data_IF_461980464756
#
_entry.id   IF_461980464756
#
_cell.length_a   1.000
_cell.length_b   1.000
_cell.length_c   1.000
_cell.angle_alpha   90.00
_cell.angle_beta   90.00
_cell.angle_gamma   90.00
#
_symmetry.space_group_name_H-M   'P 1'
#
loop_
_entity.id
_entity.type
_entity.pdbx_description
1 polymer ?
#
# COMPACT_ATOMS: atom_id res chain seq x y z
N UNK A 1 -29.84 -12.99 -15.62
CA UNK A 1 -28.59 -13.01 -15.79
C UNK A 1 -28.00 -11.68 -16.12
N UNK A 2 -27.25 -11.56 -14.77
CA UNK A 2 -26.59 -10.15 -14.50
C UNK A 2 -25.22 -9.64 -15.63
N UNK A 3 -25.88 -8.84 -16.56
CA UNK A 3 -24.67 -8.34 -17.34
C UNK A 3 -23.57 -7.91 -16.58
N UNK A 4 -22.38 -8.44 -16.82
CA UNK A 4 -21.42 -8.26 -16.55
C UNK A 4 -20.44 -7.22 -17.18
N UNK A 5 -20.92 -6.03 -16.91
CA UNK A 5 -20.35 -4.77 -16.85
C UNK A 5 -18.80 -4.81 -17.25
N UNK A 6 -17.94 -4.55 -17.79
CA UNK A 6 -16.25 -5.42 -17.33
C UNK A 6 -15.97 -3.91 -18.78
N UNK A 7 -14.83 -3.19 -17.11
CA UNK A 7 -14.32 -1.77 -17.80
C UNK A 7 -13.40 -2.18 -18.80
N UNK A 8 -13.66 -1.74 -19.85
CA UNK A 8 -12.82 -1.78 -21.39
C UNK A 8 -12.70 -0.38 -21.99
N UNK A 9 -11.25 -0.47 -21.91
CA UNK A 9 -11.18 1.17 -22.69
C UNK A 9 -11.30 0.84 -24.41
N UNK A 10 -11.41 2.04 -25.46
CA UNK A 10 -11.63 2.01 -26.82
C UNK A 10 -10.46 0.85 -27.63
N UNK A 11 -9.30 0.65 -27.20
CA UNK A 11 -8.66 -0.50 -27.74
C UNK A 11 -8.62 -1.45 -27.11
N UNK A 12 -9.88 -1.88 -26.41
CA UNK A 12 -10.09 -3.49 -25.94
C UNK A 12 -9.48 -3.54 -24.94
N UNK A 13 -8.61 -2.97 -24.16
CA UNK A 13 -7.97 -3.46 -22.73
C UNK A 13 -8.96 -3.22 -21.32
N UNK A 14 -8.71 -4.68 -20.71
CA UNK A 14 -9.26 -4.65 -19.68
C UNK A 14 -8.75 -3.76 -18.49
N UNK A 15 -9.79 -3.29 -17.67
CA UNK A 15 -9.43 -2.85 -16.52
C UNK A 15 -9.69 -3.69 -15.08
N UNK A 16 -8.61 -4.75 -15.02
CA UNK A 16 -9.18 -5.00 -13.72
C UNK A 16 -8.05 -5.05 -12.76
N UNK A 17 -7.65 -3.71 -12.82
CA UNK A 17 -6.48 -3.61 -11.52
C UNK A 17 -6.65 -2.33 -10.84
N UNK A 18 -6.76 -1.82 -9.64
CA UNK A 18 -7.06 -0.82 -9.07
C UNK A 18 -5.92 -0.54 -7.84
N UNK A 19 -5.95 0.56 -8.17
CA UNK A 19 -5.21 1.40 -7.11
C UNK A 19 -5.61 2.44 -6.28
N UNK A 20 -5.47 2.59 -5.16
CA UNK A 20 -6.13 3.25 -4.32
C UNK A 20 -4.57 4.00 -3.06
N UNK A 21 -4.86 5.42 -3.53
CA UNK A 21 -3.87 6.34 -2.66
C UNK A 21 -5.10 6.42 -1.52
N UNK A 22 -4.66 5.66 0.20
CA UNK A 22 -5.74 6.02 1.33
C UNK A 22 -4.78 7.15 2.23
N UNK A 23 -3.48 7.67 1.99
CA UNK A 23 -3.14 8.67 2.49
C UNK A 23 -2.13 9.78 1.56
N UNK A 24 -1.32 10.64 1.82
CA UNK A 24 -0.64 11.34 1.58
C UNK A 24 0.67 11.71 2.65
N UNK A 25 0.36 11.29 4.08
CA UNK A 25 1.48 10.73 4.93
C UNK A 25 2.39 9.99 4.90
N UNK A 26 3.24 9.53 5.45
CA UNK A 26 4.59 9.05 5.26
C UNK A 26 5.53 9.60 6.17
N UNK A 27 5.76 8.30 7.03
CA UNK A 27 7.22 8.36 8.08
C UNK A 27 8.58 8.71 7.76
N UNK A 28 8.68 8.57 6.40
CA UNK A 28 9.92 8.59 5.23
C UNK A 28 9.91 10.54 4.84
N UNK A 29 11.43 11.00 4.23
CA UNK A 29 11.51 12.22 3.55
C UNK A 29 11.95 11.74 3.04
N UNK A 30 11.77 11.30 1.81
CA UNK A 30 12.73 10.71 0.75
C UNK A 30 13.22 12.03 -0.24
N UNK A 31 14.96 11.96 -0.50
CA UNK A 31 14.76 13.42 -1.37
C UNK A 31 14.45 13.79 -2.59
N UNK A 32 13.63 12.65 -3.56
CA UNK A 32 13.32 12.78 -4.47
C UNK A 32 11.65 12.97 -4.35
N UNK A 33 10.95 12.58 -3.28
CA UNK A 33 9.45 12.43 -3.05
C UNK A 33 9.10 13.62 -2.08
N UNK A 34 9.96 13.96 -1.37
CA UNK A 34 8.99 14.70 -0.35
C UNK A 34 10.08 16.15 0.17
N UNK A 35 9.69 17.15 0.56
CA UNK A 35 10.86 18.09 1.15
C UNK A 35 11.08 17.70 2.90
N UNK A 36 12.07 18.09 3.49
CA UNK A 36 12.79 17.66 4.21
C UNK A 36 11.97 18.28 5.80
N UNK A 37 11.42 18.94 5.43
CA UNK A 37 10.25 19.60 6.41
C UNK A 37 8.52 19.38 6.21
N UNK A 38 8.54 17.99 5.52
CA UNK A 38 6.99 17.71 4.85
C UNK A 38 6.41 18.85 4.28
N UNK A 39 5.01 17.85 4.19
CA UNK A 39 4.40 18.72 3.15
C UNK A 39 2.79 18.98 4.29
N UNK A 40 2.17 20.53 3.91
CA UNK A 40 0.44 20.60 4.13
C UNK A 40 0.27 19.68 4.47
N UNK A 41 -0.34 18.60 5.72
CA UNK A 41 -1.20 17.51 5.02
C UNK A 41 -2.70 18.05 4.75
N UNK A 42 -3.40 17.22 3.97
CA UNK A 42 -4.98 17.40 3.76
C UNK A 42 -5.76 17.27 5.44
N UNK A 43 -6.50 17.91 5.60
CA UNK A 43 -7.55 17.68 6.88
C UNK A 43 -8.05 17.01 6.42
N UNK A 44 -8.14 16.18 8.03
CA UNK A 44 -8.56 14.66 8.07
C UNK A 44 -10.29 13.99 7.69
N UNK A 45 -11.11 15.89 7.34
CA UNK A 45 -12.13 16.04 6.90
C UNK A 45 -12.39 15.25 5.51
N UNK A 46 -11.52 15.97 4.45
CA UNK A 46 -11.65 15.65 3.16
C UNK A 46 -10.76 14.61 2.68
N UNK A 47 -10.56 13.52 3.78
CA UNK A 47 -9.93 12.31 3.20
C UNK A 47 -11.22 11.25 3.15
N UNK A 48 -11.21 10.11 2.56
CA UNK A 48 -11.75 9.50 2.60
C UNK A 48 -12.13 8.69 3.86
N UNK A 49 -13.11 8.46 4.30
CA UNK A 49 -13.39 7.30 5.38
C UNK A 49 -12.85 5.84 5.09
N UNK A 50 -13.12 4.85 5.62
CA UNK A 50 -13.17 3.66 5.54
C UNK A 50 -14.15 3.25 4.70
N UNK A 51 -15.11 3.31 4.95
CA UNK A 51 -16.56 3.29 4.69
C UNK A 51 -16.60 3.24 3.19
N UNK A 52 -16.29 4.81 2.72
CA UNK A 52 -15.92 5.15 1.57
C UNK A 52 -15.34 4.49 0.82
N UNK A 53 -13.65 4.23 0.79
CA UNK A 53 -12.60 3.70 0.34
C UNK A 53 -13.50 1.96 -0.13
N UNK A 54 -14.42 1.41 1.15
CA UNK A 54 -14.86 0.17 1.11
C UNK A 54 -15.90 0.28 0.17
N UNK A 55 -16.83 1.12 0.30
CA UNK A 55 -18.11 1.31 -0.94
C UNK A 55 -17.04 1.80 -2.52
N UNK A 56 -16.07 2.36 -2.84
CA UNK A 56 -15.60 2.66 -4.13
C UNK A 56 -15.23 1.47 -4.07
N UNK A 57 -14.42 0.81 -3.27
CA UNK A 57 -13.34 -0.93 -4.22
C UNK A 57 -14.29 -1.51 -4.27
N UNK A 58 -16.15 -1.67 -3.62
CA UNK A 58 -16.87 -2.34 -4.22
C UNK A 58 -17.18 -2.11 -5.62
N UNK A 59 -17.35 -1.36 -5.48
CA UNK A 59 -17.92 -0.67 -7.09
C UNK A 59 -17.17 -1.61 -7.82
N UNK A 60 -15.93 -1.07 -7.77
CA UNK A 60 -14.82 -1.64 -9.31
C UNK A 60 -14.61 -2.66 -9.09
N UNK A 61 -14.95 -3.39 -7.76
CA UNK A 61 -15.08 -5.38 -8.18
C UNK A 61 -16.25 -5.45 -8.71
N UNK A 62 -17.22 -5.26 -9.00
CA UNK A 62 -18.53 -5.51 -9.46
C UNK A 62 -18.47 -5.30 -10.68
N UNK A 63 -17.47 -4.01 -11.22
CA UNK A 63 -17.24 -3.82 -12.84
C UNK A 63 -16.00 -4.89 -13.43
N UNK A 64 -15.56 -5.65 -12.38
CA UNK A 64 -14.55 -6.51 -13.15
C UNK A 64 -13.13 -6.79 -12.68
N UNK A 65 -12.78 -5.83 -11.38
CA UNK A 65 -11.46 -5.42 -10.85
C UNK A 65 -11.32 -6.58 -9.68
N UNK A 66 -10.07 -7.27 -10.62
CA UNK A 66 -9.92 -8.68 -9.55
C UNK A 66 -8.53 -8.32 -9.02
N UNK A 67 -7.81 -7.10 -8.92
CA UNK A 67 -6.74 -6.96 -8.33
C UNK A 67 -6.87 -5.48 -7.25
N UNK A 68 -6.53 -4.89 -6.51
CA UNK A 68 -6.50 -3.99 -5.98
C UNK A 68 -5.16 -3.91 -4.75
N UNK A 69 -4.58 -2.71 -5.18
CA UNK A 69 -3.23 -2.61 -4.54
C UNK A 69 -3.34 -1.32 -3.49
N UNK A 70 -3.09 -1.13 -2.07
CA UNK A 70 -3.14 0.09 -1.25
C UNK A 70 -1.57 0.44 -1.50
N UNK A 71 -1.74 2.07 -1.69
CA UNK A 71 -0.88 2.99 -1.40
C UNK A 71 -0.73 4.38 -1.18
N UNK A 72 -0.22 5.07 -1.26
CA UNK A 72 -0.23 6.38 -0.41
C UNK A 72 1.06 7.20 -0.83
N UNK A 73 1.47 8.29 0.65
CA UNK A 73 2.82 8.44 1.00
C UNK A 73 2.98 6.93 1.46
N UNK A 74 2.57 6.98 2.84
CA UNK A 74 2.79 5.67 3.22
C UNK A 74 1.66 5.16 4.05
N UNK A 75 1.04 3.81 3.19
CA UNK A 75 -0.43 3.36 3.73
C UNK A 75 -0.64 3.17 5.14
N UNK A 76 0.74 2.31 5.88
CA UNK A 76 0.45 1.81 6.84
C UNK A 76 0.74 2.84 8.35
N UNK A 77 0.90 4.30 7.98
CA UNK A 77 0.84 5.39 8.72
C UNK A 77 -0.55 5.58 9.09
N UNK A 78 -1.68 5.18 8.35
CA UNK A 78 -2.67 5.87 8.63
C UNK A 78 -3.44 4.82 9.55
N UNK A 79 -3.86 5.67 10.47
CA UNK A 79 -4.63 5.18 12.00
C UNK A 79 -5.40 4.10 11.94
N UNK A 80 -6.65 3.96 10.41
CA UNK A 80 -7.63 2.47 10.69
C UNK A 80 -6.92 2.30 9.26
N UNK A 81 -5.72 1.97 8.82
CA UNK A 81 -4.87 1.01 8.18
C UNK A 81 -5.39 0.11 8.11
N UNK A 82 -5.16 -0.98 9.51
CA UNK A 82 -5.61 -2.20 9.61
C UNK A 82 -7.25 -2.59 9.75
N UNK A 83 -8.06 -1.69 9.64
CA UNK A 83 -9.40 -2.06 9.49
C UNK A 83 -9.75 -2.01 7.96
N UNK A 84 -9.33 -0.66 7.16
CA UNK A 84 -8.94 -0.70 5.71
C UNK A 84 -8.52 -2.39 5.13
N UNK A 85 -7.52 -2.71 5.32
CA UNK A 85 -6.72 -3.70 4.71
C UNK A 85 -7.92 -4.79 5.07
N UNK A 86 -8.21 -5.43 6.37
CA UNK A 86 -9.12 -6.40 6.94
C UNK A 86 -10.41 -6.31 6.50
N UNK A 87 -11.19 -5.37 5.47
CA UNK A 87 -12.30 -4.82 5.45
C UNK A 87 -11.78 -5.21 3.58
N UNK A 88 -11.48 -4.84 3.08
CA UNK A 88 -10.50 -5.22 1.56
C UNK A 88 -10.16 -6.37 0.89
N UNK A 89 -9.94 -7.09 2.07
CA UNK A 89 -9.57 -8.33 2.20
C UNK A 89 -10.73 -9.64 1.99
N UNK A 90 -11.89 -8.63 2.93
CA UNK A 90 -13.22 -10.22 2.35
C UNK A 90 -13.74 -9.68 1.08
N UNK A 91 -13.56 -8.35 0.02
CA UNK A 91 -13.50 -8.50 -1.37
C UNK A 91 -14.09 -9.62 -2.20
N UNK A 92 -13.02 -10.33 -1.65
CA UNK A 92 -12.27 -11.45 -2.42
C UNK A 92 -11.64 -11.55 -3.71
N UNK A 93 -10.82 -10.26 -3.87
CA UNK A 93 -9.84 -9.89 -4.75
C UNK A 93 -8.55 -10.27 -4.34
N UNK A 94 -7.44 -10.45 -5.53
CA UNK A 94 -6.02 -9.69 -5.00
C UNK A 94 -5.84 -8.84 -4.29
N UNK A 95 -5.25 -8.85 -2.95
CA UNK A 95 -5.09 -7.14 -1.93
C UNK A 95 -3.82 -7.58 -2.13
N UNK A 96 -2.76 -6.28 -2.17
CA UNK A 96 -1.55 -6.41 -2.38
C UNK A 96 -1.49 -5.11 -1.85
N UNK A 97 0.13 -4.21 -1.23
CA UNK A 97 0.25 -3.20 -0.84
C UNK A 97 1.65 -2.82 -1.46
N UNK A 98 1.97 -1.00 -1.74
CA UNK A 98 3.32 -0.72 -1.70
C UNK A 98 3.59 -0.13 -0.37
N UNK A 99 4.75 -0.99 0.42
CA UNK A 99 5.24 0.31 1.51
C UNK A 99 6.45 0.63 1.55
N UNK A 100 6.77 1.58 2.63
CA UNK A 100 8.03 1.48 2.69
C UNK A 100 9.33 0.54 3.97
N UNK A 101 8.51 -0.47 4.03
CA UNK A 101 8.62 -1.66 4.63
C UNK A 101 8.65 -1.17 6.38
N UNK A 102 9.01 -0.08 6.85
CA UNK A 102 9.05 0.88 8.31
C UNK A 102 8.10 -0.19 9.49
N UNK A 103 6.62 -0.42 9.06
CA UNK A 103 5.72 -0.08 9.85
C UNK A 103 5.08 -1.91 9.83
N UNK A 104 5.86 -2.95 9.18
CA UNK A 104 5.11 -4.11 8.52
C UNK A 104 4.86 -4.66 9.64
N UNK A 105 5.85 -4.81 10.73
CA UNK A 105 5.93 -5.57 11.89
C UNK A 105 4.77 -5.94 12.65
N UNK A 106 3.70 -4.28 12.84
CA UNK A 106 2.96 -4.05 13.25
C UNK A 106 1.19 -4.66 12.59
N UNK A 107 1.83 -5.08 11.56
CA UNK A 107 0.92 -5.45 10.54
C UNK A 107 0.80 -7.09 9.76
N UNK A 108 1.90 -7.95 10.32
CA UNK A 108 1.67 -9.33 10.02
C UNK A 108 0.92 -9.94 10.32
N UNK A 109 -0.05 -10.27 11.08
CA UNK A 109 -1.22 -10.59 11.36
C UNK A 109 -2.56 -10.09 10.94
N UNK A 110 -2.80 -8.96 10.44
CA UNK A 110 -3.49 -8.32 9.33
C UNK A 110 -3.21 -8.72 8.32
N UNK A 111 -1.86 -8.99 7.33
CA UNK A 111 -2.05 -9.08 5.93
C UNK A 111 -2.42 -10.89 5.99
N UNK A 112 -1.69 -11.51 7.27
CA UNK A 112 -2.49 -12.59 7.05
C UNK A 112 -4.07 -13.28 7.16
N UNK A 113 -4.56 -12.47 7.93
CA UNK A 113 -5.88 -12.44 8.21
C UNK A 113 -6.81 -11.87 6.36
N UNK A 114 -5.92 -10.77 6.37
CA UNK A 114 -6.63 -10.26 4.93
C UNK A 114 -6.39 -10.97 3.32
N UNK A 115 -5.69 -12.22 3.65
CA UNK A 115 -4.89 -12.89 2.61
C UNK A 115 -4.30 -12.27 1.89
N UNK A 116 -3.22 -10.86 2.07
CA UNK A 116 -2.52 -10.17 1.36
C UNK A 116 -1.14 -11.11 1.16
N UNK A 117 -0.44 -11.89 0.18
CA UNK A 117 0.31 -12.65 -0.01
C UNK A 117 1.64 -11.93 -1.04
N UNK A 118 1.05 -11.11 -1.37
CA UNK A 118 2.50 -9.94 -2.16
C UNK A 118 2.40 -8.48 -1.58
N UNK A 119 3.79 -8.35 -1.10
CA UNK A 119 4.23 -6.92 -1.34
C UNK A 119 5.25 -5.79 -1.57
N UNK A 120 4.73 -4.75 -2.09
CA UNK A 120 5.66 -4.15 -3.33
C UNK A 120 6.70 -3.28 -1.77
N UNK A 121 7.82 -3.67 -1.58
CA UNK A 121 8.46 -3.05 -0.59
C UNK A 121 9.37 -1.50 -1.41
N UNK A 122 9.45 -0.90 -0.89
CA UNK A 122 10.41 0.54 -1.28
C UNK A 122 11.66 0.89 -1.37
N UNK A 123 13.05 0.01 -1.56
CA UNK A 123 14.16 0.26 -1.10
C UNK A 123 14.82 0.94 -2.10
N UNK A 124 15.83 2.16 -1.95
CA UNK A 124 16.56 2.72 -2.81
C UNK A 124 18.12 2.07 -3.06
N UNK A 125 18.40 1.76 -1.93
CA UNK A 125 19.83 1.70 -1.46
C UNK A 125 19.86 0.48 -0.56
N UNK A 126 20.89 -0.39 -0.64
CA UNK A 126 21.18 -1.61 0.50
C UNK A 126 22.48 -1.56 1.43
N UNK A 127 22.78 -0.13 0.94
CA UNK A 127 23.94 0.81 1.80
C UNK A 127 23.19 1.18 2.87
N UNK A 128 23.54 1.37 4.06
CA UNK A 128 22.93 2.20 5.25
C UNK A 128 23.17 3.63 4.91
N UNK A 129 24.34 3.80 4.80
CA UNK A 129 24.66 5.37 4.71
C UNK A 129 23.55 5.90 3.30
N UNK A 130 23.70 5.26 2.53
CA UNK A 130 22.71 6.23 1.18
C UNK A 130 21.46 5.70 1.57
N UNK A 131 20.64 4.42 2.12
CA UNK A 131 19.40 4.26 2.65
C UNK A 131 18.91 5.91 3.33
N UNK A 132 19.75 5.92 4.54
CA UNK A 132 19.88 7.10 5.32
C UNK A 132 19.86 8.54 4.86
N UNK A 133 20.43 8.51 3.99
CA UNK A 133 20.82 9.94 3.73
C UNK A 133 19.85 10.49 2.27
N UNK A 134 19.22 9.08 1.73
CA UNK A 134 17.90 9.18 0.68
C UNK A 134 16.76 9.33 1.51
N UNK A 135 16.29 8.52 2.35
CA UNK A 135 14.89 8.75 3.33
C UNK A 135 14.93 9.78 4.13
N UNK A 136 15.97 9.82 4.75
CA UNK A 136 16.41 11.52 5.59
C UNK A 136 15.93 10.61 7.19
N UNK A 137 16.02 9.23 7.06
CA UNK A 137 15.74 8.97 8.82
C UNK A 137 16.87 7.61 8.44
N UNK A 138 16.83 7.62 10.14
CA UNK A 138 17.98 5.89 10.65
C UNK A 138 17.06 5.03 11.04
N UNK A 139 16.71 4.19 9.90
CA UNK A 139 15.68 3.28 9.70
C UNK A 139 16.22 2.27 9.31
N UNK A 140 17.50 2.08 9.04
CA UNK A 140 18.02 1.37 8.27
C UNK A 140 18.03 -0.38 8.59
N UNK A 141 18.16 -0.34 9.54
CA UNK A 141 18.31 -2.08 10.68
C UNK A 141 17.15 -2.33 10.70
N UNK A 142 15.82 -1.39 10.70
CA UNK A 142 14.52 -1.90 11.27
C UNK A 142 13.75 -2.03 10.25
N UNK A 143 14.53 -1.34 8.92
CA UNK A 143 13.72 -1.95 7.65
C UNK A 143 14.32 -3.32 6.86
N UNK A 144 15.83 -3.57 7.66
CA UNK A 144 16.12 -4.77 7.15
C UNK A 144 15.48 -6.05 8.03
N UNK A 145 15.50 -5.96 9.45
CA UNK A 145 14.51 -6.84 10.48
C UNK A 145 13.22 -6.92 9.63
N UNK A 146 12.44 -5.87 9.25
CA UNK A 146 11.36 -6.15 8.98
C UNK A 146 11.09 -6.83 7.52
N UNK A 147 12.66 -6.68 6.55
CA UNK A 147 12.21 -7.97 5.63
C UNK A 147 12.67 -8.83 5.67
N UNK A 148 13.53 -9.29 6.85
CA UNK A 148 13.42 -10.90 7.37
C UNK A 148 12.12 -11.52 7.79
N UNK A 149 11.55 -10.71 8.75
CA UNK A 149 10.35 -10.88 9.17
C UNK A 149 9.18 -10.70 7.99
N UNK A 150 8.96 -10.43 7.04
CA UNK A 150 8.18 -10.72 6.15
C UNK A 150 8.81 -11.97 5.20
N UNK A 151 10.04 -12.10 5.14
CA UNK A 151 10.56 -13.69 4.17
C UNK A 151 10.18 -14.67 5.07
N UNK A 152 10.54 -14.65 6.39
CA UNK A 152 10.08 -15.68 7.37
C UNK A 152 8.69 -16.03 7.51
N UNK A 153 7.57 -15.49 7.18
CA UNK A 153 6.43 -14.96 7.41
C UNK A 153 5.60 -15.76 6.17
N UNK A 154 6.76 -15.96 4.83
CA UNK A 154 5.98 -16.36 3.46
C UNK A 154 5.27 -15.48 2.45
N UNK A 155 5.87 -14.44 2.48
CA UNK A 155 5.29 -12.93 2.70
C UNK A 155 5.89 -13.14 0.57
N UNK A 156 5.36 -12.83 -0.25
CA UNK A 156 6.63 -12.67 -1.59
C UNK A 156 6.60 -11.39 -1.52
N UNK A 157 7.88 -10.63 -1.43
CA UNK A 157 8.22 -9.63 -2.09
C UNK A 157 8.70 -9.06 -3.25
N UNK A 158 8.41 -7.28 -3.88
CA UNK A 158 8.55 -7.40 -5.33
C UNK A 158 9.88 -5.87 -4.57
N UNK A 159 10.72 -5.78 -4.58
CA UNK A 159 11.05 -4.77 -4.53
C UNK A 159 11.00 -3.53 -5.22
N UNK A 160 10.75 -2.33 -4.78
CA UNK A 160 10.71 -1.19 -6.06
C UNK A 160 12.23 -0.75 -5.38
N UNK A 161 13.46 -0.16 -6.51
CA UNK A 161 14.41 0.67 -6.44
C UNK A 161 14.15 1.90 -7.50
N UNK A 162 14.03 2.68 -6.83
CA UNK A 162 14.73 4.69 -8.03
C UNK A 162 15.82 4.74 -8.42
#
# INVERSE_FOLDING_TARGET
MANNIQMQDTHGRMHSYLRISITENCNLRCTYCMPAEGIALTPKAHLMTTDEIISIAQTFVNLGVNKIRLTGGEPLVRKDAKDIIQRLGKLGVELTLTTNGILVHDFIDTFKEAGVHTLNVSIDSLQEDKFNQITRRNYFDKFWENLELLDANGFQLKLNVV
#
